data_IF_247850296942
#
_entry.id   IF_247850296942
#
_cell.length_a   1.000
_cell.length_b   1.000
_cell.length_c   1.000
_cell.angle_alpha   90.00
_cell.angle_beta   90.00
_cell.angle_gamma   90.00
#
_symmetry.space_group_name_H-M   'P 1'
#
loop_
_entity.id
_entity.type
_entity.pdbx_description
1 polymer ?
#
# COMPACT_ATOMS: atom_id res chain seq x y z
N UNK A 1 -17.63 17.74 -53.54
CA UNK A 1 -17.75 16.64 -52.73
C UNK A 1 -16.86 15.98 -52.35
N UNK A 2 -16.63 14.77 -53.71
CA UNK A 2 -15.46 14.27 -53.36
C UNK A 2 -13.97 14.11 -52.71
N UNK A 3 -13.73 15.41 -53.40
CA UNK A 3 -12.68 15.86 -52.61
C UNK A 3 -12.37 16.20 -51.06
N UNK A 4 -13.50 16.82 -50.62
CA UNK A 4 -13.60 17.54 -49.16
C UNK A 4 -13.99 15.92 -48.55
N UNK A 5 -14.88 15.01 -48.71
CA UNK A 5 -15.03 13.88 -47.86
C UNK A 5 -13.31 12.91 -48.03
N UNK A 6 -12.76 12.91 -48.68
CA UNK A 6 -11.13 12.77 -48.93
C UNK A 6 -10.50 13.37 -47.74
N UNK A 7 -10.38 14.39 -47.23
CA UNK A 7 -9.50 15.21 -46.93
C UNK A 7 -10.23 14.89 -45.28
N UNK A 8 -11.55 14.95 -45.55
CA UNK A 8 -11.87 14.53 -44.03
C UNK A 8 -11.86 13.63 -43.23
N UNK A 9 -11.28 12.48 -44.39
CA UNK A 9 -11.76 10.73 -43.96
C UNK A 9 -9.76 11.12 -43.65
N UNK A 10 -9.21 11.47 -44.50
CA UNK A 10 -7.61 11.76 -44.05
C UNK A 10 -7.26 12.24 -42.95
N UNK A 11 -7.61 13.48 -42.47
CA UNK A 11 -7.77 14.13 -41.23
C UNK A 11 -8.08 13.34 -40.03
N UNK A 12 -8.83 12.78 -40.13
CA UNK A 12 -10.09 11.81 -39.21
C UNK A 12 -8.82 10.49 -38.73
N UNK A 13 -8.14 10.08 -40.18
CA UNK A 13 -7.21 8.91 -39.82
C UNK A 13 -6.30 9.41 -38.98
N UNK A 14 -5.53 10.48 -39.54
CA UNK A 14 -4.27 11.02 -38.65
C UNK A 14 -4.76 11.35 -37.03
N UNK A 15 -5.77 11.54 -36.82
CA UNK A 15 -6.26 12.23 -35.68
C UNK A 15 -6.79 10.71 -35.25
N UNK A 16 -7.24 9.81 -35.41
CA UNK A 16 -7.61 8.16 -34.64
C UNK A 16 -6.14 7.60 -34.47
N UNK A 17 -5.07 7.75 -35.48
CA UNK A 17 -4.19 6.90 -35.45
C UNK A 17 -3.05 7.62 -34.34
N UNK A 18 -3.01 9.42 -34.22
CA UNK A 18 -2.19 9.90 -32.86
C UNK A 18 -3.16 9.75 -31.69
N UNK A 19 -3.92 9.60 -31.70
CA UNK A 19 -5.26 9.09 -30.64
C UNK A 19 -4.56 7.67 -29.56
N UNK A 20 -4.52 6.87 -30.80
CA UNK A 20 -4.68 5.11 -30.42
C UNK A 20 -3.15 5.12 -29.98
N UNK A 21 -1.92 5.78 -30.69
CA UNK A 21 -0.49 5.78 -30.56
C UNK A 21 -0.24 7.02 -28.92
N UNK A 22 -1.18 7.82 -29.01
CA UNK A 22 -1.09 8.24 -27.26
C UNK A 22 -1.69 7.47 -25.96
N UNK A 23 -2.85 6.80 -26.80
CA UNK A 23 -3.39 6.30 -25.96
C UNK A 23 -2.49 4.66 -25.34
N UNK A 24 -1.22 3.99 -26.42
CA UNK A 24 -0.75 2.90 -26.23
C UNK A 24 0.88 3.48 -25.61
N UNK A 25 0.94 4.63 -25.89
CA UNK A 25 2.06 5.71 -25.25
C UNK A 25 2.04 5.80 -23.81
N UNK A 26 1.53 6.44 -23.21
CA UNK A 26 1.24 7.15 -22.66
C UNK A 26 0.37 6.59 -20.61
N UNK A 27 -0.55 5.40 -21.52
CA UNK A 27 -0.94 4.68 -20.13
C UNK A 27 -0.28 3.36 -20.26
N UNK A 28 0.38 3.22 -19.17
CA UNK A 28 1.54 2.42 -18.67
C UNK A 28 0.63 1.19 -18.53
N UNK A 29 0.17 0.28 -19.59
CA UNK A 29 -0.77 -0.58 -19.17
C UNK A 29 -0.44 -1.30 -20.91
N UNK A 30 0.83 -2.09 -21.05
CA UNK A 30 1.14 -3.44 -21.82
C UNK A 30 0.44 -4.67 -20.56
N UNK A 31 -0.10 -4.04 -19.36
CA UNK A 31 -0.61 -5.18 -18.86
C UNK A 31 -2.24 -5.26 -19.00
N UNK A 32 -3.10 -4.66 -19.82
CA UNK A 32 -4.50 -4.42 -19.97
C UNK A 32 -4.46 -3.49 -21.31
N UNK A 33 -4.29 -4.45 -22.67
CA UNK A 33 -4.90 -3.81 -23.80
C UNK A 33 -6.55 -3.58 -23.79
N UNK A 34 -7.05 -2.76 -24.90
CA UNK A 34 -8.18 -2.77 -25.44
C UNK A 34 -8.00 -4.32 -25.90
N UNK A 35 -9.47 -4.92 -25.86
CA UNK A 35 -9.70 -5.75 -26.42
C UNK A 35 -10.09 -5.87 -27.60
N UNK A 36 -9.74 -6.38 -28.99
CA UNK A 36 -9.53 -6.39 -30.18
C UNK A 36 -10.94 -5.82 -30.52
N UNK A 37 -12.30 -6.47 -30.34
CA UNK A 37 -13.48 -6.25 -30.07
C UNK A 37 -13.74 -4.43 -29.96
N UNK A 38 -13.45 -3.91 -29.02
CA UNK A 38 -13.09 -2.56 -28.40
C UNK A 38 -12.44 -1.82 -29.97
N UNK A 39 -11.28 -2.71 -29.46
CA UNK A 39 -10.68 -1.59 -31.44
C UNK A 39 -11.42 -1.19 -32.02
N UNK A 40 -11.70 -2.43 -32.98
CA UNK A 40 -12.54 -2.33 -33.59
C UNK A 40 -13.45 -1.57 -34.26
N UNK A 41 -14.55 -1.28 -32.83
CA UNK A 41 -16.00 -0.30 -32.62
C UNK A 41 -15.15 0.62 -32.48
N UNK A 42 -13.75 1.11 -31.85
CA UNK A 42 -13.86 2.65 -31.38
C UNK A 42 -12.87 3.52 -32.43
N UNK A 43 -12.28 2.69 -33.70
CA UNK A 43 -11.47 3.54 -34.28
C UNK A 43 -12.46 3.66 -35.64
N UNK A 44 -13.46 2.97 -35.97
CA UNK A 44 -14.41 3.77 -37.17
C UNK A 44 -14.86 4.57 -36.70
N UNK A 45 -15.50 4.62 -35.06
CA UNK A 45 -16.09 6.00 -35.13
C UNK A 45 -15.38 7.12 -34.42
N UNK A 46 -14.26 7.03 -33.89
CA UNK A 46 -12.88 8.08 -34.07
C UNK A 46 -12.61 8.54 -35.34
N UNK A 47 -12.37 7.64 -36.41
CA UNK A 47 -12.61 8.05 -37.93
C UNK A 47 -13.72 8.61 -38.12
N UNK A 48 -14.72 8.55 -37.97
CA UNK A 48 -15.97 9.41 -38.55
C UNK A 48 -16.04 10.59 -37.53
N UNK A 49 -16.22 10.68 -36.64
CA UNK A 49 -16.71 11.45 -35.53
C UNK A 49 -15.53 12.52 -34.48
N UNK A 50 -14.31 12.85 -35.76
CA UNK A 50 -12.82 12.95 -35.28
C UNK A 50 -13.31 14.43 -34.90
N UNK A 51 -14.19 15.54 -35.27
CA UNK A 51 -14.26 16.69 -35.05
C UNK A 51 -14.79 16.75 -33.51
N UNK A 52 -16.17 15.79 -33.28
CA UNK A 52 -16.66 15.78 -32.03
C UNK A 52 -15.22 15.39 -31.34
N UNK A 53 -14.89 14.59 -31.35
CA UNK A 53 -13.53 13.60 -30.19
C UNK A 53 -12.58 15.04 -29.97
N UNK A 54 -12.22 15.30 -31.24
CA UNK A 54 -11.23 16.50 -31.07
C UNK A 54 -11.79 17.88 -30.12
N UNK A 55 -13.37 18.47 -30.17
CA UNK A 55 -13.45 19.48 -29.88
C UNK A 55 -14.27 18.53 -28.10
N UNK A 56 -14.17 17.83 -28.13
CA UNK A 56 -14.59 17.04 -26.57
C UNK A 56 -12.92 16.72 -25.77
N UNK A 57 -12.05 16.93 -26.20
CA UNK A 57 -10.65 16.57 -25.61
C UNK A 57 -9.92 18.19 -25.91
N UNK A 58 -9.99 19.12 -26.72
CA UNK A 58 -10.14 20.54 -26.42
C UNK A 58 -10.79 21.10 -24.92
N UNK A 59 -11.74 20.83 -25.11
CA UNK A 59 -13.31 20.76 -24.10
C UNK A 59 -12.74 20.53 -22.60
N UNK A 60 -11.88 18.86 -22.62
CA UNK A 60 -11.89 18.22 -21.69
C UNK A 60 -10.49 18.96 -21.18
N UNK A 61 -9.71 19.90 -21.96
CA UNK A 61 -8.79 21.23 -21.53
C UNK A 61 -7.91 20.78 -20.20
N UNK A 62 -7.30 19.27 -20.19
CA UNK A 62 -6.19 18.68 -19.37
C UNK A 62 -5.09 18.51 -20.68
N UNK A 63 -5.05 19.56 -21.48
CA UNK A 63 -3.03 19.62 -22.22
C UNK A 63 -2.48 20.57 -21.08
N UNK A 64 -2.48 20.37 -19.83
CA UNK A 64 -1.82 21.26 -18.52
C UNK A 64 -1.08 20.33 -18.14
N UNK A 65 -0.74 18.78 -18.05
CA UNK A 65 0.57 18.22 -17.74
C UNK A 65 1.55 17.52 -18.80
N UNK A 66 1.17 17.77 -20.18
CA UNK A 66 2.40 17.54 -20.92
C UNK A 66 3.65 18.26 -21.67
N UNK A 67 3.41 19.48 -20.80
CA UNK A 67 4.63 20.26 -21.23
C UNK A 67 4.91 21.18 -20.06
N UNK A 68 3.97 20.65 -19.02
CA UNK A 68 5.11 20.88 -17.61
C UNK A 68 5.97 19.96 -17.76
N UNK A 69 7.30 20.49 -18.13
CA UNK A 69 8.27 19.91 -17.23
C UNK A 69 7.72 19.84 -15.58
N UNK A 70 8.04 18.34 -15.48
CA UNK A 70 7.23 18.28 -13.96
C UNK A 70 8.70 18.86 -12.90
N UNK A 71 8.24 20.79 -12.47
CA UNK A 71 9.19 20.41 -11.23
C UNK A 71 9.23 19.26 -10.40
N UNK A 72 10.68 19.24 -10.61
CA UNK A 72 11.41 17.93 -9.66
C UNK A 72 10.70 18.04 -8.64
N UNK A 73 9.71 16.71 -8.75
CA UNK A 73 8.44 16.60 -7.31
C UNK A 73 8.71 17.50 -5.87
N UNK A 74 8.83 18.66 -5.61
CA UNK A 74 9.28 19.14 -4.24
C UNK A 74 8.65 18.54 -3.44
N UNK A 75 8.93 17.59 -2.28
CA UNK A 75 8.56 17.15 -1.03
C UNK A 75 7.55 18.14 -0.46
N UNK A 76 6.28 17.67 -0.44
CA UNK A 76 5.64 19.78 -0.16
C UNK A 76 6.27 19.41 1.41
N UNK A 77 6.90 20.62 1.87
CA UNK A 77 7.31 21.07 3.09
C UNK A 77 6.61 20.39 4.13
N UNK A 78 7.05 19.60 5.02
CA UNK A 78 6.10 19.16 6.24
C UNK A 78 5.33 20.54 6.58
N UNK A 79 3.76 20.41 6.73
CA UNK A 79 3.19 21.27 7.20
C UNK A 79 3.85 21.74 8.35
N UNK A 80 3.68 23.12 8.94
CA UNK A 80 4.70 22.92 10.13
C UNK A 80 3.07 22.81 11.18
N UNK A 81 3.11 21.41 11.87
CA UNK A 81 3.11 21.13 13.21
C UNK A 81 2.85 22.18 13.93
N UNK A 82 1.64 22.61 14.38
CA UNK A 82 1.37 23.16 15.99
C UNK A 82 2.33 22.69 16.91
N UNK A 83 3.52 23.68 17.52
CA UNK A 83 4.27 23.27 18.71
C UNK A 83 3.64 22.80 19.67
N UNK A 84 2.19 23.55 19.99
CA UNK A 84 1.65 22.60 20.83
C UNK A 84 1.02 21.13 20.73
N UNK A 85 0.77 21.47 19.36
CA UNK A 85 -0.57 19.98 18.69
C UNK A 85 0.59 18.73 18.61
N UNK A 86 2.20 19.18 18.54
CA UNK A 86 3.11 17.85 18.76
C UNK A 86 3.22 17.73 20.03
N UNK A 87 3.50 18.94 21.20
CA UNK A 87 3.63 18.37 22.41
C UNK A 87 2.36 17.77 23.27
N UNK A 88 1.42 18.08 22.70
CA UNK A 88 -0.02 17.11 23.50
C UNK A 88 0.46 15.56 22.92
N UNK A 89 0.74 15.74 21.34
CA UNK A 89 1.03 14.25 20.88
C UNK A 89 2.40 13.47 21.80
N UNK A 90 3.24 13.79 21.96
CA UNK A 90 4.49 13.60 22.51
C UNK A 90 3.77 13.03 23.71
N UNK A 91 3.04 13.71 24.48
CA UNK A 91 2.32 13.80 26.12
C UNK A 91 1.77 12.51 26.38
N UNK A 92 0.86 12.22 25.39
CA UNK A 92 0.00 11.78 25.07
C UNK A 92 0.56 9.89 25.16
N UNK A 93 1.67 9.97 24.26
CA UNK A 93 1.71 9.02 23.62
C UNK A 93 2.94 8.31 25.17
N UNK A 94 3.82 9.20 25.25
CA UNK A 94 4.00 9.03 26.58
C UNK A 94 3.55 8.66 28.07
N UNK A 95 2.01 9.26 27.95
CA UNK A 95 1.10 8.97 28.92
C UNK A 95 0.65 7.40 28.46
N UNK A 96 0.66 6.98 27.32
CA UNK A 96 0.04 5.49 27.39
C UNK A 96 1.33 4.66 27.40
N UNK A 97 2.47 4.77 27.20
CA UNK A 97 4.06 4.09 27.24
C UNK A 97 3.71 4.09 28.74
N UNK A 98 3.71 4.82 29.80
CA UNK A 98 3.68 4.50 31.11
C UNK A 98 2.36 3.81 31.63
N UNK A 99 1.50 4.08 31.06
CA UNK A 99 0.25 3.13 31.56
C UNK A 99 -0.51 2.71 30.28
N UNK A 100 -0.31 1.50 30.01
CA UNK A 100 -0.64 1.06 28.86
C UNK A 100 -1.52 0.35 29.07
N UNK A 101 -3.05 0.43 27.88
CA UNK A 101 -4.08 -0.01 28.06
C UNK A 101 -4.09 -1.36 28.28
N UNK A 102 -5.23 -1.97 28.80
CA UNK A 102 -5.54 -3.34 29.24
C UNK A 102 -5.43 -4.28 27.29
N UNK A 103 -4.65 -5.94 27.96
CA UNK A 103 -3.82 -6.36 26.87
C UNK A 103 -4.54 -7.69 27.26
N UNK A 104 -4.78 -8.50 26.82
CA UNK A 104 -4.97 -9.86 26.92
C UNK A 104 -3.52 -10.96 26.22
N UNK A 105 -4.02 -12.46 26.73
CA UNK A 105 -3.28 -13.22 26.14
C UNK A 105 -2.78 -12.98 24.60
N UNK A 106 -3.96 -12.76 24.06
CA UNK A 106 -4.11 -12.52 22.17
C UNK A 106 -4.02 -10.97 22.08
N UNK A 107 -3.22 -10.82 20.86
CA UNK A 107 -3.52 -9.58 19.87
C UNK A 107 -3.73 -9.76 18.40
N UNK A 108 -5.05 -9.41 18.35
CA UNK A 108 -5.60 -9.65 17.05
C UNK A 108 -5.29 -7.75 15.89
N UNK A 109 -5.39 -7.94 14.77
CA UNK A 109 -5.47 -7.20 13.97
C UNK A 109 -5.90 -7.61 12.36
N UNK A 110 -6.77 -6.62 11.73
CA UNK A 110 -7.22 -6.79 10.56
C UNK A 110 -6.33 -6.59 9.45
N UNK A 111 -6.76 -7.04 8.46
CA UNK A 111 -5.83 -7.61 7.44
C UNK A 111 -6.23 -6.27 6.63
N UNK A 112 -5.34 -4.33 7.41
CA UNK A 112 -5.59 -3.18 6.41
C UNK A 112 -5.06 -3.16 5.41
N UNK A 113 -5.46 -3.41 3.87
CA UNK A 113 -4.40 -2.73 2.69
C UNK A 113 -4.69 -1.66 2.31
N UNK A 114 -3.80 -1.04 1.67
CA UNK A 114 -3.24 0.03 0.98
C UNK A 114 -4.87 0.35 0.18
N UNK A 115 -4.96 -0.81 -0.22
CA UNK A 115 -5.68 -0.51 -1.45
C UNK A 115 -7.54 -0.89 -0.45
N UNK A 116 -7.27 -0.45 0.44
CA UNK A 116 -8.77 -0.65 0.99
C UNK A 116 -9.71 -1.61 1.11
N UNK A 117 -9.05 -2.82 1.65
CA UNK A 117 -10.43 -3.93 1.62
C UNK A 117 -11.27 -3.29 2.92
N UNK A 118 -12.00 -3.37 3.10
CA UNK A 118 -13.51 -3.68 3.81
C UNK A 118 -12.71 -4.66 4.64
N UNK A 119 -13.14 -4.22 6.13
CA UNK A 119 -12.60 -5.10 7.20
C UNK A 119 -13.68 -6.40 7.46
N UNK A 120 -14.30 -6.26 6.28
CA UNK A 120 -15.29 -7.78 6.27
C UNK A 120 -14.36 -8.87 5.06
N UNK A 121 -13.85 -8.47 4.46
CA UNK A 121 -13.31 -8.79 3.29
C UNK A 121 -11.72 -9.41 3.99
N UNK A 122 -11.43 -8.20 4.94
CA UNK A 122 -9.64 -8.43 5.77
C UNK A 122 -9.54 -9.75 5.87
N UNK A 123 -8.26 -10.51 6.05
CA UNK A 123 -7.76 -11.56 7.09
C UNK A 123 -7.31 -10.95 8.52
N UNK A 124 -7.92 -11.88 9.37
CA UNK A 124 -7.85 -11.71 11.03
C UNK A 124 -6.67 -12.24 11.48
N UNK A 125 -5.78 -11.38 12.05
CA UNK A 125 -3.88 -12.06 12.12
C UNK A 125 -4.18 -12.23 13.79
N UNK A 126 -3.28 -12.68 14.05
CA UNK A 126 -4.22 -13.41 16.11
C UNK A 126 -2.63 -13.72 16.17
N UNK A 127 -1.72 -13.19 17.23
CA UNK A 127 -0.83 -13.39 17.92
C UNK A 127 -0.35 -13.69 19.38
N UNK A 128 0.16 -14.52 20.26
CA UNK A 128 0.20 -14.20 21.69
C UNK A 128 1.16 -13.46 21.95
N UNK A 129 0.42 -12.20 22.40
CA UNK A 129 1.32 -11.20 22.75
C UNK A 129 2.60 -11.19 23.76
N UNK A 130 3.33 -12.56 24.25
CA UNK A 130 4.23 -12.72 24.64
C UNK A 130 5.09 -13.16 23.36
N UNK A 131 4.77 -13.57 21.84
CA UNK A 131 5.65 -13.72 20.90
C UNK A 131 5.74 -12.29 20.07
N UNK A 132 4.77 -11.16 20.65
CA UNK A 132 4.76 -10.26 19.73
C UNK A 132 5.88 -9.43 20.66
N UNK A 133 5.98 -9.29 22.21
CA UNK A 133 6.93 -8.57 22.88
C UNK A 133 8.32 -9.24 22.35
N UNK A 134 8.72 -10.62 22.01
CA UNK A 134 9.91 -11.18 22.36
C UNK A 134 10.36 -11.10 20.63
N UNK A 135 9.78 -10.77 19.97
CA UNK A 135 9.55 -10.43 18.28
C UNK A 135 10.30 -9.59 18.37
N UNK A 136 9.72 -7.98 18.88
CA UNK A 136 10.00 -6.47 18.64
C UNK A 136 11.38 -6.58 19.60
N UNK A 137 11.56 -6.86 20.80
CA UNK A 137 13.01 -7.20 21.06
C UNK A 137 13.90 -8.07 20.36
N UNK A 138 14.15 -8.88 19.62
CA UNK A 138 15.19 -8.92 18.58
C UNK A 138 15.20 -8.17 17.80
N UNK A 139 14.61 -6.72 17.77
CA UNK A 139 14.74 -5.73 16.56
C UNK A 139 13.93 -6.71 15.39
N UNK A 140 13.56 -7.36 14.99
CA UNK A 140 13.15 -8.02 13.86
C UNK A 140 11.94 -7.19 13.22
N UNK A 141 11.31 -5.50 13.80
CA UNK A 141 10.67 -4.75 13.60
C UNK A 141 10.39 -4.76 11.83
N UNK A 142 9.46 -4.70 11.28
CA UNK A 142 9.31 -4.27 9.54
C UNK A 142 9.20 -2.87 9.60
N UNK A 143 10.35 -2.47 8.59
CA UNK A 143 9.81 -1.27 7.72
C UNK A 143 9.16 -0.41 6.73
N UNK A 144 8.05 0.35 6.42
CA UNK A 144 8.21 0.93 5.14
C UNK A 144 9.33 0.28 4.26
N UNK A 145 10.62 0.23 4.23
CA UNK A 145 11.37 0.47 3.26
C UNK A 145 12.52 -0.86 4.10
N UNK A 146 12.75 -1.44 2.86
CA UNK A 146 13.53 -2.77 2.78
C UNK A 146 14.23 -2.26 1.73
N UNK A 147 16.32 -2.26 2.21
CA UNK A 147 16.86 -2.25 1.56
C UNK A 147 18.14 -3.73 1.46
N UNK A 148 18.16 -4.00 0.05
CA UNK A 148 18.22 -5.18 0.06
C UNK A 148 19.58 -5.73 -0.24
N UNK A 149 21.06 -4.68 0.52
CA UNK A 149 22.27 -5.01 0.78
C UNK A 149 22.66 -5.00 2.10
N UNK A 150 21.71 -4.34 3.20
CA UNK A 150 22.52 -4.15 4.30
C UNK A 150 22.00 -5.51 5.67
N UNK A 151 22.90 -6.01 5.56
CA UNK A 151 22.78 -6.87 7.44
C UNK A 151 22.75 -6.45 8.54
N UNK A 152 22.65 -4.99 8.61
CA UNK A 152 22.39 -3.82 9.76
C UNK A 152 22.12 -2.44 9.08
N UNK A 153 20.57 -2.21 8.50
CA UNK A 153 20.20 -0.64 8.29
C UNK A 153 18.62 -1.01 8.87
N UNK A 154 18.36 -0.73 10.14
CA UNK A 154 17.47 0.12 10.63
C UNK A 154 17.47 1.61 10.13
N UNK A 155 16.60 1.85 8.80
CA UNK A 155 16.66 3.22 8.75
C UNK A 155 15.64 3.65 9.72
N UNK A 156 16.98 4.48 10.62
CA UNK A 156 16.09 5.19 11.46
C UNK A 156 16.12 6.67 10.98
N UNK A 157 14.54 6.83 10.08
CA UNK A 157 14.46 7.67 9.33
C UNK A 157 13.65 8.95 9.98
N UNK A 158 14.30 9.11 11.28
CA UNK A 158 13.74 10.21 12.75
C UNK A 158 15.18 9.58 13.36
N UNK A 159 16.26 10.73 13.49
CA UNK A 159 17.13 10.53 14.74
C UNK A 159 16.12 10.95 15.89
N UNK A 160 15.42 10.32 16.38
CA UNK A 160 14.35 9.22 17.58
C UNK A 160 14.74 11.01 18.86
N UNK A 161 14.12 11.83 19.22
CA UNK A 161 14.11 13.07 19.70
C UNK A 161 14.16 11.61 20.99
N UNK A 162 14.94 11.95 21.84
CA UNK A 162 14.98 10.68 22.65
C UNK A 162 13.91 11.11 24.09
N UNK A 163 13.03 11.79 23.44
CA UNK A 163 11.82 12.22 24.34
C UNK A 163 10.21 12.02 23.30
N UNK A 164 10.51 11.06 22.19
CA UNK A 164 9.73 10.49 21.42
C UNK A 164 9.88 9.00 21.59
N UNK A 165 8.53 8.49 21.98
CA UNK A 165 8.34 6.98 21.79
C UNK A 165 7.47 6.59 20.66
N UNK A 166 8.43 5.53 20.06
CA UNK A 166 8.34 4.75 18.72
C UNK A 166 7.20 4.05 19.00
N UNK A 167 5.76 3.63 17.68
CA UNK A 167 4.77 3.25 17.47
C UNK A 167 5.67 1.73 17.79
N UNK A 168 6.79 1.25 17.87
CA UNK A 168 6.69 -0.05 18.04
C UNK A 168 7.22 -0.33 19.68
N UNK A 169 7.98 0.92 20.21
CA UNK A 169 8.14 0.53 21.72
C UNK A 169 6.82 0.03 22.17
N UNK A 170 5.76 1.10 22.10
CA UNK A 170 4.36 1.17 22.80
C UNK A 170 3.91 -0.03 22.71
N UNK A 171 3.70 -0.65 21.51
CA UNK A 171 3.49 -2.04 20.84
C UNK A 171 4.25 -2.91 21.60
N UNK A 172 5.44 -2.96 21.87
CA UNK A 172 6.33 -3.63 22.89
C UNK A 172 5.61 -4.05 23.95
N UNK A 173 5.92 -2.99 24.80
CA UNK A 173 5.10 -2.20 25.81
C UNK A 173 4.16 -2.85 26.44
N UNK A 174 2.99 -2.34 25.20
CA UNK A 174 1.86 -2.99 25.57
C UNK A 174 1.49 -4.79 25.62
N UNK A 175 2.68 -5.14 24.93
CA UNK A 175 2.61 -6.59 25.02
C UNK A 175 3.41 -7.18 25.81
N UNK A 176 4.26 -6.48 26.60
CA UNK A 176 4.83 -7.03 27.94
C UNK A 176 3.63 -7.08 28.75
N UNK A 177 2.83 -6.17 29.14
CA UNK A 177 2.27 -5.82 30.24
C UNK A 177 0.91 -6.40 29.98
N UNK A 178 1.15 -7.39 29.38
CA UNK A 178 -0.38 -8.49 28.55
C UNK A 178 -0.46 -9.48 29.91
N UNK A 179 -1.62 -9.69 30.47
CA UNK A 179 -2.04 -10.71 31.28
C UNK A 179 -2.27 -11.83 30.71
N UNK A 180 -1.73 -13.03 30.38
CA UNK A 180 -1.10 -14.30 30.30
C UNK A 180 -2.18 -15.27 30.66
N UNK A 181 -2.99 -14.33 31.99
CA UNK A 181 -4.08 -15.33 32.48
C UNK A 181 -5.40 -15.05 32.19
N UNK A 182 -5.77 -14.19 31.13
CA UNK A 182 -6.65 -13.80 30.57
C UNK A 182 -6.37 -14.15 29.16
N UNK A 183 -7.85 -15.13 28.66
CA UNK A 183 -7.67 -15.98 27.20
C UNK A 183 -8.26 -14.90 26.46
N UNK A 184 -8.59 -13.53 26.35
CA UNK A 184 -9.30 -12.41 25.64
C UNK A 184 -8.31 -12.03 24.52
N UNK A 185 -8.97 -11.60 23.72
CA UNK A 185 -7.96 -10.69 22.57
C UNK A 185 -8.42 -9.55 22.59
N UNK A 186 -7.27 -8.66 22.16
CA UNK A 186 -6.96 -7.46 22.59
C UNK A 186 -6.99 -6.80 20.99
N UNK A 187 -7.64 -5.62 20.52
CA UNK A 187 -7.26 -5.35 18.97
C UNK A 187 -6.11 -4.32 19.41
N UNK A 188 -5.46 -3.92 18.57
CA UNK A 188 -4.20 -2.66 18.49
C UNK A 188 -5.16 -1.38 17.91
N UNK A 189 -4.83 -0.55 19.44
CA UNK A 189 -5.42 0.81 19.04
C UNK A 189 -4.04 1.94 18.41
N UNK A 190 -4.47 2.70 17.34
CA UNK A 190 -3.57 3.73 17.58
C UNK A 190 -2.26 3.64 16.58
N UNK A 191 -1.82 2.64 16.52
CA UNK A 191 -0.51 2.54 15.93
C UNK A 191 -0.24 1.26 14.74
N UNK A 192 -1.97 1.36 14.24
CA UNK A 192 -2.09 0.34 12.95
C UNK A 192 -1.14 0.47 11.69
N UNK A 193 -0.61 1.59 11.71
CA UNK A 193 0.16 1.90 10.46
C UNK A 193 1.68 1.09 10.72
N UNK A 194 2.69 1.09 11.64
CA UNK A 194 3.16 0.50 11.46
C UNK A 194 3.07 -1.09 11.94
N UNK A 195 2.39 -1.48 12.45
CA UNK A 195 1.70 -3.01 13.18
C UNK A 195 1.63 -3.95 12.00
N UNK A 196 1.35 -3.54 10.66
CA UNK A 196 1.18 -4.58 9.28
C UNK A 196 2.97 -4.88 8.81
N UNK A 197 3.66 -3.74 9.33
CA UNK A 197 5.04 -3.99 8.98
C UNK A 197 5.56 -5.81 9.82
N UNK A 198 5.19 -5.32 11.11
CA UNK A 198 4.74 -6.20 12.70
C UNK A 198 4.48 -7.87 11.60
N UNK A 199 2.98 -8.05 11.33
CA UNK A 199 2.61 -8.66 10.57
C UNK A 199 3.39 -9.44 9.95
N UNK A 200 3.71 -8.61 9.08
CA UNK A 200 4.08 -9.20 7.46
C UNK A 200 5.78 -10.15 8.00
N UNK A 201 6.27 -9.55 8.71
CA UNK A 201 7.49 -10.20 9.19
C UNK A 201 7.50 -11.22 10.55
N UNK A 202 6.24 -11.53 11.08
CA UNK A 202 5.85 -12.20 11.77
C UNK A 202 5.35 -13.23 11.23
N UNK A 203 4.67 -13.44 10.47
CA UNK A 203 3.61 -14.23 9.38
C UNK A 203 4.52 -14.62 8.30
N UNK A 204 5.94 -14.27 8.02
CA UNK A 204 7.18 -14.83 7.12
C UNK A 204 7.49 -15.47 8.08
N UNK A 205 7.90 -15.39 9.45
CA UNK A 205 8.49 -16.25 10.26
C UNK A 205 7.69 -17.51 10.34
N UNK A 206 6.44 -16.98 10.42
CA UNK A 206 5.80 -18.37 10.81
C UNK A 206 5.07 -18.52 12.35
N UNK A 207 4.99 -17.07 12.97
CA UNK A 207 4.73 -16.86 14.41
C UNK A 207 2.85 -16.40 14.60
N UNK A 208 2.39 -17.36 15.24
CA UNK A 208 0.63 -16.62 14.74
C UNK A 208 -0.19 -17.84 14.38
N UNK A 209 -0.84 -17.29 13.87
CA UNK A 209 -1.98 -17.64 13.08
C UNK A 209 -2.99 -16.97 12.35
N UNK A 210 -3.77 -17.10 11.56
CA UNK A 210 -4.46 -15.77 10.60
C UNK A 210 -5.46 -16.69 10.30
N UNK A 211 -6.97 -16.02 10.29
CA UNK A 211 -8.20 -16.30 9.58
C UNK A 211 -8.47 -16.06 8.65
N UNK A 212 -8.81 -16.69 7.70
CA UNK A 212 -9.08 -16.39 6.47
C UNK A 212 -10.71 -16.24 6.86
N UNK A 213 -10.87 -14.67 6.31
CA UNK A 213 -12.98 -14.91 6.17
C UNK A 213 -13.26 -15.92 5.18
N UNK A 214 -12.58 -15.67 3.50
CA UNK A 214 -13.40 -16.45 2.57
C UNK A 214 -13.29 -17.78 2.54
N UNK A 215 -12.39 -18.31 3.36
CA UNK A 215 -12.08 -19.63 3.62
C UNK A 215 -12.90 -19.86 4.81
N UNK A 216 -13.47 -19.07 5.64
CA UNK A 216 -13.54 -19.48 7.22
C UNK A 216 -12.67 -20.34 7.62
N UNK A 217 -11.73 -20.34 7.95
CA UNK A 217 -10.91 -21.06 7.97
C UNK A 217 -10.08 -20.15 9.07
N UNK A 218 -9.03 -20.86 10.45
CA UNK A 218 -7.91 -20.85 10.35
C UNK A 218 -6.92 -21.75 10.27
N UNK A 219 -5.84 -20.87 9.45
CA UNK A 219 -4.43 -21.31 9.63
C UNK A 219 -2.99 -20.98 10.02
N UNK A 220 -2.29 -21.57 10.28
CA UNK A 220 -0.98 -21.24 11.10
C UNK A 220 -0.23 -20.44 10.28
N UNK A 221 0.39 -19.53 10.75
CA UNK A 221 1.10 -18.69 9.71
C UNK A 221 2.31 -19.14 8.90
N UNK A 222 3.01 -20.41 9.70
CA UNK A 222 3.73 -21.29 8.78
C UNK A 222 3.10 -21.68 7.43
N UNK A 223 1.95 -22.19 7.73
CA UNK A 223 1.37 -22.40 6.02
C UNK A 223 1.04 -21.48 5.04
N UNK A 224 1.36 -20.03 5.62
CA UNK A 224 1.08 -18.72 4.89
C UNK A 224 2.07 -18.64 3.87
N UNK A 225 1.79 -17.81 2.51
CA UNK A 225 2.84 -17.35 1.19
C UNK A 225 2.98 -16.18 1.96
N UNK A 226 4.12 -15.00 2.13
CA UNK A 226 4.55 -13.71 1.98
C UNK A 226 4.91 -13.47 0.12
N UNK A 227 3.97 -13.76 -1.05
CA UNK A 227 4.74 -13.03 -2.52
C UNK A 227 5.04 -11.89 -2.52
N UNK A 228 5.99 -11.34 -3.08
CA UNK A 228 6.45 -10.38 -3.97
C UNK A 228 6.29 -10.58 -5.59
N UNK A 229 5.63 -9.89 -5.66
CA UNK A 229 5.53 -9.92 -7.76
C UNK A 229 6.54 -8.89 -8.32
N UNK A 230 7.25 -10.08 -9.10
CA UNK A 230 8.49 -9.86 -9.48
C UNK A 230 8.37 -8.24 -10.07
N UNK A 231 10.01 -7.41 -10.10
CA UNK A 231 10.35 -5.91 -10.03
C UNK A 231 11.15 -6.37 -11.35
N UNK A 232 10.92 -5.35 -12.16
CA UNK A 232 11.37 -5.62 -13.77
C UNK A 232 12.92 -4.89 -13.81
N UNK A 233 12.67 -4.14 -12.69
CA UNK A 233 14.23 -3.11 -12.46
C UNK A 233 14.58 -2.48 -10.82
N UNK A 234 13.66 -3.84 -10.36
CA UNK A 234 14.34 -3.87 -8.54
C UNK A 234 14.14 -2.88 -7.73
N UNK A 235 14.26 -0.66 -8.64
CA UNK A 235 13.56 -0.31 -7.67
C UNK A 235 12.13 0.23 -7.56
N UNK A 236 11.24 1.00 -6.28
CA UNK A 236 10.55 1.37 -6.45
C UNK A 236 9.43 0.65 -5.32
N UNK A 237 8.33 1.31 -4.94
CA UNK A 237 6.51 0.59 -4.59
C UNK A 237 6.79 -1.27 -4.93
N UNK A 238 7.12 -2.09 -3.99
CA UNK A 238 6.59 -3.20 -4.22
C UNK A 238 5.02 -3.61 -3.29
N UNK A 239 3.81 -4.49 -3.89
CA UNK A 239 2.83 -4.53 -2.78
C UNK A 239 3.21 -6.09 -2.16
N UNK A 240 3.63 -6.37 -1.20
CA UNK A 240 3.57 -7.32 -0.70
C UNK A 240 2.13 -7.98 -0.33
N UNK A 241 1.78 -9.36 -0.40
CA UNK A 241 0.29 -10.05 -0.22
C UNK A 241 0.96 -11.03 0.91
N UNK A 242 0.11 -10.87 1.84
CA UNK A 242 0.00 -12.20 2.72
C UNK A 242 -1.30 -13.35 2.06
N UNK A 243 -1.04 -14.14 1.66
CA UNK A 243 -1.92 -14.99 1.10
C UNK A 243 -2.50 -16.47 2.05
N UNK A 244 -3.54 -16.98 1.86
CA UNK A 244 -3.72 -18.16 2.62
C UNK A 244 -3.33 -19.71 1.62
N UNK A 245 -3.29 -20.57 2.01
CA UNK A 245 -3.02 -21.40 1.69
C UNK A 245 -3.98 -22.18 -0.07
N UNK A 246 -5.05 -21.60 0.25
CA UNK A 246 -5.97 -21.26 -0.93
C UNK A 246 -5.96 -20.29 -1.77
N UNK A 247 -4.61 -19.80 -2.01
CA UNK A 247 -4.44 -18.15 -2.53
C UNK A 247 -4.98 -16.63 -2.04
N UNK A 248 -5.85 -16.77 -1.03
CA UNK A 248 -6.57 -15.96 -1.27
C UNK A 248 -5.72 -14.71 -0.78
N UNK A 249 -5.54 -13.42 -0.43
CA UNK A 249 -5.24 -12.35 -0.06
C UNK A 249 -5.67 -11.68 1.15
N UNK A 250 -5.12 -12.08 2.21
CA UNK A 250 -5.63 -11.54 3.26
C UNK A 250 -4.76 -10.18 3.43
N UNK A 251 -3.91 -9.63 3.06
CA UNK A 251 -3.38 -8.61 3.67
C UNK A 251 -2.60 -7.67 2.17
N UNK A 252 -2.77 -6.55 1.69
CA UNK A 252 -1.50 -6.29 0.73
C UNK A 252 -0.94 -5.06 1.62
N UNK A 253 0.31 -5.02 1.53
CA UNK A 253 1.83 -4.33 1.97
C UNK A 253 2.52 -3.71 0.61
N UNK A 254 2.25 -2.00 1.00
CA UNK A 254 3.34 -1.31 0.40
C UNK A 254 4.59 -1.08 0.96
N UNK A 255 5.60 -1.62 0.70
CA UNK A 255 6.90 -1.56 0.55
C UNK A 255 8.11 -1.17 -0.35
N UNK A 256 8.52 0.20 -0.01
CA UNK A 256 9.78 0.78 -1.09
C UNK A 256 10.68 0.01 -0.97
N UNK A 257 11.38 -0.36 -1.78
CA UNK A 257 12.62 -1.32 -1.93
C UNK A 257 13.58 -0.10 -2.81
N UNK A 258 14.69 0.08 -1.87
CA UNK A 258 15.80 0.64 -2.21
C UNK A 258 17.22 -0.16 -2.20
N UNK A 259 17.66 -0.30 -4.13
CA UNK A 259 18.54 -0.43 -3.94
C UNK A 259 19.75 0.34 -4.47
#
# INVERSE_FOLDING_TARGET
MLRFFSYYLLIGLVTASVTLGFHLYYRKTLERPYSKKALAIFFPFELLFWPLFFIAALSRGSFKPVLEQSKSFRLPKPMPIDPEEERRRIAFRQGVYKNPPFCGKYIYEYGSGFRGFDKDDSGIFIFEAKDVAAFLAEGRHGSPYEIENSETLTINLREDDPDEVSDTQLIQRWAECADSSMEFYSEIAGCRGEFRYIIRNMVAAGIGQSYCVTCNKHYPNSAMSVTHPPLENGRGWIIDFIQCPKEHTLMDIEIMHFF
#
